data_IF_991652580637
#
_entry.id   IF_991652580637
#
_cell.length_a   1.000
_cell.length_b   1.000
_cell.length_c   1.000
_cell.angle_alpha   90.00
_cell.angle_beta   90.00
_cell.angle_gamma   90.00
#
_symmetry.space_group_name_H-M   'P 1'
#
loop_
_entity.id
_entity.type
_entity.pdbx_description
1 polymer ?
#
# COMPACT_ATOMS: atom_id res chain seq x y z
N UNK A 1 -5.51 19.80 -23.60
CA UNK A 1 -6.57 18.82 -22.54
C UNK A 1 -5.98 19.46 -20.79
N UNK A 2 -7.14 20.58 -20.37
CA UNK A 2 -6.42 20.76 -19.23
C UNK A 2 -6.73 19.60 -18.37
N UNK A 3 -5.25 19.01 -17.48
CA UNK A 3 -5.16 18.04 -15.92
C UNK A 3 -6.25 18.51 -15.57
N UNK A 4 -6.43 17.19 -14.48
CA UNK A 4 -7.25 17.53 -13.39
C UNK A 4 -6.52 17.33 -12.33
N UNK A 5 -7.41 18.65 -11.04
CA UNK A 5 -6.17 18.32 -9.91
C UNK A 5 -6.63 17.56 -8.91
N UNK A 6 -5.86 16.93 -8.05
CA UNK A 6 -5.97 15.55 -7.11
C UNK A 6 -7.22 15.74 -6.55
N UNK A 7 -7.97 16.82 -5.65
CA UNK A 7 -9.02 17.16 -5.44
C UNK A 7 -10.23 16.03 -6.26
N UNK A 8 -9.68 16.26 -7.27
CA UNK A 8 -10.97 15.17 -8.30
C UNK A 8 -10.85 13.19 -8.05
N UNK A 9 -9.59 13.25 -7.71
CA UNK A 9 -8.79 11.61 -7.08
C UNK A 9 -9.09 11.47 -6.29
N UNK A 10 -9.38 12.13 -4.95
CA UNK A 10 -8.91 12.26 -3.48
C UNK A 10 -10.40 11.33 -2.93
N UNK A 11 -11.37 11.19 -3.94
CA UNK A 11 -12.05 10.03 -3.40
C UNK A 11 -11.90 8.58 -3.49
N UNK A 12 -10.84 8.35 -3.90
CA UNK A 12 -9.86 6.83 -4.37
C UNK A 12 -9.56 6.43 -3.15
N UNK A 13 -8.40 6.79 -2.65
CA UNK A 13 -7.97 6.24 -1.70
C UNK A 13 -8.89 6.34 -0.17
N UNK A 14 -9.58 7.21 -0.35
CA UNK A 14 -10.68 6.82 1.01
C UNK A 14 -11.39 5.53 0.10
N UNK A 15 -11.95 5.35 -0.77
CA UNK A 15 -12.39 3.90 -0.98
C UNK A 15 -11.09 2.31 -0.51
N UNK A 16 -10.07 3.23 -1.23
CA UNK A 16 -9.17 2.14 -1.08
C UNK A 16 -9.22 1.28 0.80
N UNK A 17 -8.86 2.71 1.41
CA UNK A 17 -8.43 2.70 3.22
C UNK A 17 -10.28 1.87 3.29
N UNK A 18 -10.91 2.40 3.13
CA UNK A 18 -12.44 2.02 3.91
C UNK A 18 -12.71 0.36 3.17
N UNK A 19 -12.18 0.15 1.77
CA UNK A 19 -12.00 -1.79 1.47
C UNK A 19 -10.91 -2.49 2.56
N UNK A 20 -9.70 -1.60 2.74
CA UNK A 20 -9.09 -2.43 3.43
C UNK A 20 -9.39 -2.53 5.24
N UNK A 21 -9.84 -1.59 5.41
CA UNK A 21 -9.91 -1.63 7.21
C UNK A 21 -11.38 -2.92 7.25
N UNK A 22 -11.85 -2.83 5.86
CA UNK A 22 -13.32 -4.08 6.29
C UNK A 22 -12.88 -5.32 5.86
N UNK A 23 -11.70 -5.05 5.62
CA UNK A 23 -11.14 -6.39 4.89
C UNK A 23 -10.02 -7.18 6.24
N UNK A 24 -9.55 -6.36 6.88
CA UNK A 24 -8.76 -6.72 7.86
C UNK A 24 -9.53 -7.05 9.28
N UNK A 25 -10.61 -5.94 9.44
CA UNK A 25 -11.26 -6.72 10.27
C UNK A 25 -12.10 -7.91 10.55
N UNK A 26 -12.47 -8.29 9.08
CA UNK A 26 -13.23 -9.79 8.61
C UNK A 26 -12.29 -10.91 8.56
N UNK A 27 -10.92 -11.05 8.62
CA UNK A 27 -9.93 -11.66 8.99
C UNK A 27 -9.59 -11.74 10.16
N UNK A 28 -9.08 -11.09 10.40
CA UNK A 28 -8.34 -10.92 12.26
C UNK A 28 -9.12 -11.28 13.42
N UNK A 29 -10.58 -10.61 12.33
CA UNK A 29 -12.05 -10.96 13.90
C UNK A 29 -12.30 -9.89 14.49
N UNK A 30 -13.69 -9.64 14.75
CA UNK A 30 -14.46 -9.08 15.33
C UNK A 30 -14.02 -8.90 16.88
N UNK A 31 -13.06 -9.59 17.38
CA UNK A 31 -12.83 -9.91 18.54
C UNK A 31 -11.42 -8.63 19.12
N UNK A 32 -10.55 -8.35 17.77
CA UNK A 32 -9.45 -7.50 18.13
C UNK A 32 -9.56 -6.32 17.92
N UNK A 33 -9.36 -5.72 19.54
CA UNK A 33 -10.23 -4.70 20.33
C UNK A 33 -9.29 -3.65 19.66
N UNK A 34 -7.69 -3.41 18.59
CA UNK A 34 -7.30 -2.28 18.49
C UNK A 34 -7.57 -2.66 16.97
N UNK A 35 -7.98 -3.48 16.57
CA UNK A 35 -8.95 -3.08 14.96
C UNK A 35 -10.14 -2.52 15.07
N UNK A 36 -11.29 -2.98 16.24
CA UNK A 36 -11.62 -1.75 15.94
C UNK A 36 -12.03 -0.91 16.62
N UNK A 37 -10.77 -0.86 17.16
CA UNK A 37 -10.67 1.31 17.30
C UNK A 37 -10.64 2.25 15.99
N UNK A 38 -9.59 1.31 15.48
CA UNK A 38 -9.28 1.45 14.11
C UNK A 38 -10.50 1.99 13.11
N UNK A 39 -11.04 0.68 12.85
CA UNK A 39 -12.87 0.87 12.04
C UNK A 39 -13.20 1.88 12.71
N UNK A 40 -13.57 2.20 13.99
CA UNK A 40 -14.92 2.75 14.14
C UNK A 40 -14.11 4.35 14.22
N UNK A 41 -12.66 4.64 14.10
CA UNK A 41 -12.34 5.73 14.03
C UNK A 41 -12.35 6.74 12.46
N UNK A 42 -11.98 5.52 11.36
CA UNK A 42 -11.92 5.50 10.23
C UNK A 42 -13.51 5.91 9.83
N UNK A 43 -14.44 5.11 10.16
CA UNK A 43 -15.83 5.46 9.53
C UNK A 43 -16.79 6.34 10.27
N UNK A 44 -16.41 6.93 11.18
CA UNK A 44 -16.38 7.89 12.05
C UNK A 44 -16.07 9.32 11.31
N UNK A 45 -14.52 9.09 10.70
CA UNK A 45 -14.18 11.20 10.17
C UNK A 45 -13.45 10.87 8.55
N UNK A 46 -13.87 9.65 8.45
CA UNK A 46 -12.98 9.47 6.96
C UNK A 46 -11.89 10.84 6.75
N UNK A 47 -10.82 10.87 7.73
CA UNK A 47 -9.95 11.84 7.21
C UNK A 47 -8.41 10.98 7.73
N UNK A 48 -7.81 11.05 6.44
CA UNK A 48 -6.64 9.92 6.19
C UNK A 48 -5.55 10.71 7.50
N UNK A 49 -5.17 11.72 7.65
CA UNK A 49 -3.81 12.58 8.79
C UNK A 49 -4.82 12.32 10.04
N UNK A 50 -6.05 12.51 10.18
CA UNK A 50 -6.51 11.79 11.93
C UNK A 50 -6.16 10.80 12.13
N UNK A 51 -6.77 9.75 10.75
CA UNK A 51 -6.62 8.21 11.06
C UNK A 51 -5.35 8.20 11.49
N UNK A 52 -4.25 8.70 10.47
CA UNK A 52 -2.66 8.07 10.21
C UNK A 52 -2.01 8.69 11.66
N UNK A 53 -2.62 9.54 12.52
CA UNK A 53 -2.51 10.02 13.92
C UNK A 53 -2.37 9.35 14.74
N UNK A 54 -3.80 8.47 14.84
CA UNK A 54 -4.68 8.15 15.85
C UNK A 54 -3.60 6.24 15.60
N UNK A 55 -3.75 5.62 14.60
CA UNK A 55 -3.25 4.36 14.67
C UNK A 55 -2.03 3.88 15.51
N UNK A 56 -1.13 5.03 15.61
CA UNK A 56 0.10 5.07 16.54
C UNK A 56 -0.59 5.13 17.68
N UNK A 57 -1.19 5.82 18.18
CA UNK A 57 -1.76 5.91 19.91
C UNK A 57 -3.03 5.28 20.01
N UNK A 58 -3.44 4.25 19.07
CA UNK A 58 -4.27 3.33 19.55
C UNK A 58 -3.45 1.76 19.44
N UNK A 59 -2.45 2.08 19.11
CA UNK A 59 -1.48 0.55 19.12
C UNK A 59 -0.90 0.83 20.47
N UNK A 60 -0.28 2.03 20.68
CA UNK A 60 0.41 2.14 22.27
C UNK A 60 -0.61 1.69 23.11
N UNK A 61 -1.74 2.28 23.23
CA UNK A 61 -3.20 2.10 24.41
C UNK A 61 -3.40 0.55 24.34
N UNK A 62 -3.37 0.20 23.52
CA UNK A 62 -3.58 -0.82 23.52
C UNK A 62 -3.20 -2.08 23.41
N UNK A 63 -1.89 -2.49 23.02
CA UNK A 63 -1.15 -3.28 22.69
C UNK A 63 0.41 -3.76 23.27
N UNK A 64 1.05 -2.28 23.67
CA UNK A 64 2.24 -1.61 24.81
C UNK A 64 2.19 -1.83 25.70
N UNK A 65 0.86 -0.69 26.43
CA UNK A 65 0.58 -1.09 27.35
C UNK A 65 0.00 -2.16 28.33
N UNK A 66 -0.58 -2.73 28.09
CA UNK A 66 -1.59 -3.49 28.43
C UNK A 66 -0.91 -4.81 28.54
N UNK A 67 -0.20 -5.58 27.25
CA UNK A 67 0.52 -6.47 27.03
C UNK A 67 2.36 -6.94 27.15
N UNK A 68 2.62 -7.67 27.77
CA UNK A 68 3.97 -8.24 27.89
C UNK A 68 4.73 -8.35 26.51
N UNK A 69 3.94 -8.82 25.87
CA UNK A 69 4.85 -9.15 23.89
C UNK A 69 3.39 -8.44 23.13
N UNK A 70 3.95 -8.12 22.07
CA UNK A 70 2.96 -7.58 20.99
C UNK A 70 2.19 -8.60 20.03
N UNK A 71 1.01 -8.45 19.57
CA UNK A 71 0.54 -9.30 19.06
C UNK A 71 0.71 -8.95 17.48
N UNK A 72 1.27 -10.06 16.70
CA UNK A 72 2.00 -10.02 15.45
C UNK A 72 1.20 -9.67 14.57
N UNK A 73 -0.35 -9.96 14.37
CA UNK A 73 -1.36 -9.68 13.50
C UNK A 73 -1.53 -8.24 13.53
N UNK A 74 -2.00 -7.42 14.90
CA UNK A 74 -2.03 -6.44 15.22
C UNK A 74 -1.19 -5.35 15.26
N UNK A 75 0.68 -6.39 15.09
CA UNK A 75 1.18 -4.95 14.11
C UNK A 75 1.67 -4.98 12.80
N UNK A 76 1.12 -5.95 12.09
CA UNK A 76 1.01 -6.40 10.83
C UNK A 76 -0.06 -5.20 10.47
N UNK A 77 -1.37 -5.47 11.29
CA UNK A 77 -2.12 -4.11 10.65
C UNK A 77 -1.58 -2.79 11.04
N UNK A 78 -0.96 -2.73 11.88
CA UNK A 78 -0.60 -1.16 12.32
C UNK A 78 0.47 -0.69 10.71
N UNK A 79 1.12 -1.62 10.79
CA UNK A 79 2.37 -1.43 9.49
C UNK A 79 1.91 -1.17 8.33
N UNK A 80 0.97 -1.72 7.99
CA UNK A 80 -0.19 -2.24 7.02
C UNK A 80 -1.16 -0.72 6.25
N UNK A 81 -1.77 -0.20 7.91
CA UNK A 81 -2.64 0.77 7.45
C UNK A 81 -2.02 1.97 7.39
N UNK A 82 -0.87 1.94 8.49
CA UNK A 82 0.11 3.38 7.95
C UNK A 82 1.18 3.20 6.72
N UNK A 83 1.46 2.24 6.20
CA UNK A 83 1.92 2.35 4.99
C UNK A 83 0.88 2.71 3.57
N UNK A 84 -0.13 2.15 4.09
CA UNK A 84 -1.59 2.74 2.64
C UNK A 84 -1.38 4.70 3.19
N UNK A 85 -1.73 5.07 4.18
CA UNK A 85 -2.04 6.40 4.61
C UNK A 85 -0.79 7.31 4.04
N UNK A 86 1.16 6.52 4.44
CA UNK A 86 1.76 7.33 4.15
C UNK A 86 1.75 7.28 2.43
N UNK A 87 1.49 6.07 1.90
CA UNK A 87 1.56 6.21 0.02
C UNK A 87 0.79 7.00 -0.35
N UNK A 88 -0.60 7.33 0.08
CA UNK A 88 -1.17 7.70 -0.42
C UNK A 88 -1.08 9.75 -0.55
N UNK A 89 -0.71 9.78 1.35
CA UNK A 89 -0.26 11.27 1.44
C UNK A 89 1.21 11.53 0.78
N UNK A 90 1.63 10.58 0.38
CA UNK A 90 3.34 11.15 -0.39
C UNK A 90 2.09 11.18 -2.25
N UNK A 91 1.74 10.92 -2.49
CA UNK A 91 1.57 10.94 -4.03
C UNK A 91 0.48 11.77 -3.98
N UNK A 92 -0.71 11.90 -3.22
CA UNK A 92 -1.22 14.10 -3.24
C UNK A 92 0.09 14.71 -3.10
N UNK A 93 1.29 14.92 -2.28
CA UNK A 93 1.81 15.79 -2.34
C UNK A 93 2.99 15.97 -3.29
N UNK A 94 2.91 14.48 -4.14
CA UNK A 94 3.64 14.80 -5.30
C UNK A 94 2.82 14.88 -6.27
N UNK A 95 2.07 14.50 -6.57
CA UNK A 95 1.05 14.55 -7.59
C UNK A 95 0.74 16.75 -7.94
N UNK A 96 0.68 17.35 -6.63
CA UNK A 96 0.76 18.79 -6.33
C UNK A 96 2.01 19.29 -6.91
N UNK A 97 3.30 19.06 -6.79
CA UNK A 97 3.95 19.18 -6.83
C UNK A 97 4.81 19.22 -8.49
N UNK A 98 4.16 17.45 -8.80
CA UNK A 98 4.11 17.56 -10.17
C UNK A 98 3.38 18.14 -11.32
N UNK A 99 2.47 19.06 -10.27
CA UNK A 99 1.48 19.82 -11.53
C UNK A 99 2.25 20.98 -11.80
N UNK A 100 2.97 21.55 -10.53
CA UNK A 100 3.52 22.92 -11.03
C UNK A 100 4.30 22.88 -11.76
N UNK A 101 5.60 22.02 -12.25
CA UNK A 101 6.29 21.16 -13.08
C UNK A 101 5.53 21.16 -14.66
N UNK A 102 3.96 20.47 -14.54
CA UNK A 102 3.38 20.09 -15.82
C UNK A 102 2.83 21.39 -16.01
N UNK A 103 2.63 22.68 -15.59
CA UNK A 103 2.05 23.79 -15.64
C UNK A 103 2.89 25.03 -16.27
N UNK A 104 4.45 24.56 -16.23
CA UNK A 104 5.43 24.93 -16.52
C UNK A 104 5.20 25.32 -17.99
N UNK A 105 5.54 26.71 -18.61
CA UNK A 105 4.88 26.55 -20.38
C UNK A 105 6.66 26.42 -21.04
N UNK A 106 7.75 26.62 -20.19
CA UNK A 106 9.15 26.57 -20.68
C UNK A 106 9.53 24.69 -20.85
N UNK A 107 8.89 24.02 -20.57
CA UNK A 107 8.86 22.79 -20.43
C UNK A 107 7.71 21.86 -21.88
N UNK A 108 8.33 21.73 -22.71
CA UNK A 108 7.40 21.43 -24.17
C UNK A 108 7.17 20.03 -24.53
N UNK A 109 7.63 19.15 -23.94
CA UNK A 109 7.21 17.85 -24.07
C UNK A 109 6.88 17.29 -22.73
N UNK A 110 5.31 17.00 -23.35
CA UNK A 110 4.57 16.55 -22.16
C UNK A 110 4.06 15.67 -22.35
N UNK A 111 4.84 14.51 -23.08
CA UNK A 111 4.48 12.70 -23.79
C UNK A 111 3.83 12.46 -22.23
N UNK A 112 3.89 12.27 -21.06
CA UNK A 112 3.28 11.14 -20.15
C UNK A 112 2.01 12.40 -19.54
N UNK A 113 0.68 11.82 -18.99
CA UNK A 113 -0.18 12.45 -18.21
C UNK A 113 0.20 12.32 -16.88
N UNK A 114 -0.50 13.66 -16.37
CA UNK A 114 0.18 14.20 -14.96
C UNK A 114 0.51 13.08 -13.91
N UNK A 115 -0.65 12.03 -13.85
CA UNK A 115 -0.96 11.13 -12.70
C UNK A 115 0.43 10.09 -13.04
N UNK A 116 0.34 9.36 -14.27
CA UNK A 116 1.87 8.75 -14.51
C UNK A 116 3.02 9.51 -14.31
N UNK A 117 3.37 10.63 -14.50
CA UNK A 117 4.29 11.09 -14.41
C UNK A 117 4.63 11.24 -12.53
N UNK A 118 3.38 11.91 -11.75
CA UNK A 118 3.16 11.97 -10.72
C UNK A 118 3.72 10.63 -9.86
N UNK A 119 3.32 9.88 -10.68
CA UNK A 119 3.53 7.79 -10.18
C UNK A 119 5.04 7.15 -10.51
N UNK A 120 5.71 7.62 -11.08
CA UNK A 120 7.45 7.74 -11.40
C UNK A 120 7.86 8.33 -10.56
N UNK A 121 7.29 9.69 -10.21
CA UNK A 121 8.17 10.50 -8.88
C UNK A 121 8.13 9.20 -7.44
N UNK A 122 6.83 9.25 -7.41
CA UNK A 122 6.26 8.26 -6.34
C UNK A 122 7.47 7.09 -6.12
N UNK A 123 7.54 6.55 -6.93
CA UNK A 123 7.82 4.98 -7.26
C UNK A 123 9.72 5.56 -7.31
N UNK A 124 10.27 6.60 -7.59
CA UNK A 124 11.43 7.09 -7.37
C UNK A 124 12.21 7.13 -5.79
N UNK A 125 10.61 7.68 -4.93
CA UNK A 125 10.96 7.99 -3.87
C UNK A 125 10.78 7.10 -2.87
N UNK A 126 10.24 5.90 -3.61
CA UNK A 126 9.75 4.39 -2.37
C UNK A 126 11.25 3.86 -2.76
N UNK A 127 11.87 4.05 -3.55
CA UNK A 127 12.99 3.37 -4.32
C UNK A 127 14.11 3.57 -3.23
N UNK A 128 14.17 5.34 -3.43
CA UNK A 128 15.23 5.77 -2.53
C UNK A 128 15.48 5.36 -0.99
N UNK A 129 14.35 5.32 -0.67
CA UNK A 129 14.03 5.18 0.39
C UNK A 129 14.06 3.41 1.09
N UNK A 130 13.50 2.53 -0.14
CA UNK A 130 14.06 1.08 0.56
C UNK A 130 15.35 0.90 0.31
N UNK A 131 16.16 1.19 -0.79
CA UNK A 131 17.72 1.04 -0.43
C UNK A 131 18.35 1.53 0.09
N UNK A 132 18.08 3.05 1.01
CA UNK A 132 18.65 3.40 1.89
C UNK A 132 18.38 2.49 3.64
N UNK A 133 17.02 2.39 4.09
CA UNK A 133 16.78 1.36 4.93
C UNK A 133 16.90 -0.10 4.87
N UNK A 134 17.47 -0.39 3.54
CA UNK A 134 18.15 -1.88 3.37
C UNK A 134 19.03 -2.03 3.41
N UNK A 135 19.90 -0.93 3.17
CA UNK A 135 21.36 -1.19 3.74
C UNK A 135 22.42 -0.77 5.23
N UNK A 136 20.81 -1.17 6.12
CA UNK A 136 21.17 -1.28 7.47
C UNK A 136 20.55 -2.27 8.67
N UNK A 137 20.06 -3.27 7.75
CA UNK A 137 19.63 -4.35 7.83
C UNK A 137 20.49 -5.83 7.41
N UNK A 138 20.64 -6.32 8.94
CA UNK A 138 21.41 -7.67 8.81
C UNK A 138 20.33 -8.59 8.49
N UNK A 139 20.56 -9.20 7.23
CA UNK A 139 19.92 -10.50 6.80
C UNK A 139 20.62 -11.77 6.68
N UNK A 140 19.72 -12.63 7.61
CA UNK A 140 19.99 -14.01 7.31
C UNK A 140 20.31 -15.15 6.58
N UNK A 141 21.53 -15.71 6.24
CA UNK A 141 21.49 -16.46 5.50
C UNK A 141 20.63 -17.12 4.56
N UNK A 142 19.69 -17.60 4.87
CA UNK A 142 18.27 -18.30 4.53
C UNK A 142 17.51 -16.97 3.38
N UNK A 143 17.30 -15.78 3.64
CA UNK A 143 16.84 -14.85 3.10
C UNK A 143 17.57 -14.03 2.57
N UNK A 144 19.15 -14.04 2.16
CA UNK A 144 19.66 -13.72 0.82
C UNK A 144 19.72 -13.66 -0.43
N UNK A 145 19.29 -14.65 -0.64
CA UNK A 145 19.03 -15.44 -2.12
C UNK A 145 18.00 -14.53 -2.70
N UNK A 146 16.48 -14.00 -2.05
CA UNK A 146 15.72 -13.53 -2.77
C UNK A 146 15.94 -11.76 -2.23
N UNK A 147 16.37 -11.93 -0.47
CA UNK A 147 16.35 -10.31 -0.89
C UNK A 147 17.57 -9.79 -1.77
N UNK A 148 18.95 -10.46 -2.15
CA UNK A 148 20.12 -9.90 -3.30
C UNK A 148 19.29 -10.18 -4.39
N UNK A 149 18.33 -10.51 -5.08
CA UNK A 149 17.45 -10.55 -6.44
C UNK A 149 16.24 -9.11 -6.35
N UNK A 150 15.83 -9.01 -4.93
CA UNK A 150 14.74 -8.14 -5.09
C UNK A 150 15.50 -6.55 -5.11
N UNK A 151 16.64 -6.51 -4.03
CA UNK A 151 18.05 -4.97 -4.93
C UNK A 151 18.09 -5.12 -5.70
N UNK A 152 18.77 -6.26 -6.75
CA UNK A 152 19.09 -5.96 -7.60
C UNK A 152 18.04 -5.97 -9.50
N UNK A 153 17.10 -5.71 -8.94
CA UNK A 153 15.74 -5.57 -9.68
C UNK A 153 15.46 -4.38 -9.54
N UNK A 154 15.94 -3.95 -8.09
CA UNK A 154 15.53 -2.01 -7.14
C UNK A 154 16.47 -1.30 -8.26
N UNK A 155 17.46 -1.57 -8.08
CA UNK A 155 18.47 -0.60 -8.67
C UNK A 155 18.57 -0.60 -10.00
N UNK A 156 18.67 -2.02 -11.01
CA UNK A 156 18.15 -1.41 -12.57
C UNK A 156 16.51 -0.72 -12.82
N UNK A 157 15.56 -0.71 -11.67
CA UNK A 157 14.40 0.35 -12.07
C UNK A 157 15.59 2.23 -12.09
N UNK A 158 16.22 2.44 -11.59
CA UNK A 158 17.14 3.65 -11.76
C UNK A 158 17.84 3.64 -13.67
N UNK A 159 17.82 2.68 -13.99
CA UNK A 159 18.29 2.75 -15.06
C UNK A 159 17.07 2.78 -16.16
N UNK A 160 15.65 2.91 -15.84
CA UNK A 160 14.49 2.67 -16.57
C UNK A 160 13.71 3.79 -16.48
N UNK A 161 13.85 4.91 -15.65
CA UNK A 161 13.00 6.23 -15.26
C UNK A 161 12.75 6.83 -16.28
N UNK A 162 13.21 6.99 -17.37
CA UNK A 162 12.91 7.86 -18.39
C UNK A 162 11.53 6.56 -19.51
N UNK A 163 11.23 5.47 -18.92
CA UNK A 163 10.14 4.26 -19.96
C UNK A 163 9.33 4.48 -18.82
N UNK A 164 7.88 5.14 -18.49
CA UNK A 164 6.90 4.79 -17.69
C UNK A 164 6.03 3.46 -17.45
N UNK A 165 6.41 2.85 -19.06
CA UNK A 165 5.64 1.54 -19.11
C UNK A 165 6.99 0.50 -18.53
N UNK A 166 8.35 0.51 -18.84
CA UNK A 166 8.76 -0.16 -17.93
C UNK A 166 9.29 0.18 -16.77
N UNK A 167 9.31 1.24 -15.89
CA UNK A 167 9.00 1.64 -14.78
C UNK A 167 7.95 1.08 -14.06
N UNK A 168 6.58 0.50 -14.36
CA UNK A 168 5.49 0.24 -14.14
C UNK A 168 5.74 -1.01 -13.86
N UNK A 169 5.63 -1.82 -15.03
CA UNK A 169 6.35 -3.31 -15.48
C UNK A 169 7.04 -4.02 -13.88
N UNK A 170 8.45 -2.89 -13.89
CA UNK A 170 9.44 -3.30 -13.17
C UNK A 170 9.01 -3.57 -11.30
N UNK A 171 7.94 -1.75 -11.00
CA UNK A 171 6.97 -2.01 -9.72
C UNK A 171 6.27 -3.26 -9.38
N UNK A 172 5.84 -3.86 -10.44
CA UNK A 172 4.99 -4.99 -10.29
C UNK A 172 5.81 -6.52 -9.61
N UNK A 173 6.94 -6.23 -10.56
CA UNK A 173 7.80 -7.38 -10.38
C UNK A 173 9.12 -7.17 -9.00
N UNK A 174 8.84 -5.84 -8.75
CA UNK A 174 9.50 -5.53 -7.33
C UNK A 174 8.50 -6.14 -6.08
N UNK A 175 7.47 -5.81 -6.04
CA UNK A 175 6.03 -6.06 -5.00
C UNK A 175 6.22 -7.63 -5.01
N UNK A 176 6.21 -8.12 -6.49
CA UNK A 176 6.13 -9.74 -6.28
C UNK A 176 7.25 -10.47 -5.44
N UNK A 177 8.49 -10.21 -5.37
CA UNK A 177 9.81 -10.21 -5.08
C UNK A 177 9.16 -10.07 -3.56
N UNK A 178 9.33 -8.87 -3.20
CA UNK A 178 9.02 -8.38 -1.65
C UNK A 178 7.67 -9.31 -1.42
N UNK A 179 6.65 -9.73 -1.88
CA UNK A 179 5.65 -10.72 -1.00
C UNK A 179 5.86 -12.30 -1.30
N UNK A 180 7.15 -12.68 -2.36
CA UNK A 180 7.93 -13.64 -2.06
C UNK A 180 8.17 -13.69 -0.96
N UNK A 181 8.98 -12.50 -0.46
CA UNK A 181 9.86 -12.33 0.59
C UNK A 181 9.13 -12.53 1.72
N UNK A 182 7.92 -12.07 1.89
CA UNK A 182 7.06 -12.33 3.22
C UNK A 182 6.59 -13.84 2.88
N UNK A 183 6.11 -14.62 2.14
CA UNK A 183 5.92 -15.92 1.98
C UNK A 183 6.97 -16.58 2.73
N UNK A 184 8.19 -16.38 2.78
CA UNK A 184 8.89 -17.29 3.39
C UNK A 184 9.63 -16.90 4.73
N UNK A 185 9.11 -15.15 5.31
CA UNK A 185 9.04 -15.37 6.03
C UNK A 185 7.87 -15.52 7.05
N UNK A 186 6.85 -16.22 6.37
CA UNK A 186 5.76 -16.62 6.90
C UNK A 186 5.15 -18.57 7.06
N UNK A 187 6.72 -18.63 6.15
CA UNK A 187 6.72 -19.94 6.39
C UNK A 187 6.97 -20.67 7.54
N UNK A 188 5.77 -21.13 8.40
CA UNK A 188 6.13 -22.02 9.26
C UNK A 188 6.00 -23.81 9.22
N UNK A 189 6.38 -24.06 7.95
CA UNK A 189 6.72 -25.41 8.02
C UNK A 189 6.98 -26.41 9.18
N UNK A 190 8.19 -25.67 10.05
CA UNK A 190 8.63 -26.28 11.56
C UNK A 190 7.68 -25.87 12.69
N UNK A 191 6.11 -25.25 12.78
CA UNK A 191 5.04 -25.55 13.43
C UNK A 191 5.84 -24.18 14.69
N UNK A 192 6.60 -23.92 14.69
CA UNK A 192 7.03 -22.79 15.42
C UNK A 192 6.41 -21.43 16.34
N UNK A 193 5.36 -20.91 15.10
CA UNK A 193 4.55 -20.39 14.88
C UNK A 193 5.33 -18.72 15.51
N UNK A 194 6.71 -18.57 15.50
CA UNK A 194 7.70 -17.47 16.71
C UNK A 194 9.06 -17.76 15.53
N UNK A 195 9.50 -15.97 15.29
CA UNK A 195 10.75 -15.85 14.92
C UNK A 195 11.71 -16.45 15.71
N UNK A 196 12.96 -16.55 15.60
CA UNK A 196 14.20 -17.47 15.67
C UNK A 196 15.08 -16.35 15.88
N UNK A 197 14.93 -14.93 15.56
CA UNK A 197 15.66 -13.94 15.63
C UNK A 197 15.11 -13.09 15.45
N UNK A 198 15.86 -11.70 15.85
CA UNK A 198 14.89 -10.25 15.77
C UNK A 198 15.17 -9.54 14.44
N UNK A 199 16.26 -10.17 13.94
CA UNK A 199 16.50 -9.82 12.78
C UNK A 199 15.67 -9.87 11.50
N UNK A 200 14.94 -10.91 12.10
CA UNK A 200 13.43 -11.37 11.30
C UNK A 200 12.82 -10.62 11.38
N UNK A 201 12.32 -10.35 12.35
CA UNK A 201 10.95 -9.59 12.84
C UNK A 201 11.14 -8.06 12.16
N UNK A 202 12.67 -7.43 11.95
CA UNK A 202 13.06 -6.30 11.67
C UNK A 202 12.88 -6.53 10.25
N UNK A 203 13.17 -7.49 9.58
CA UNK A 203 12.94 -7.87 7.63
C UNK A 203 11.45 -8.00 7.80
N UNK A 204 10.96 -9.07 8.83
CA UNK A 204 9.50 -9.04 8.58
C UNK A 204 8.69 -7.42 8.42
N UNK A 205 8.47 -6.35 9.04
CA UNK A 205 8.26 -5.61 9.48
C UNK A 205 8.93 -4.17 8.11
N UNK A 206 10.08 -4.61 7.72
CA UNK A 206 10.67 -4.00 6.69
C UNK A 206 9.70 -4.37 5.81
N UNK A 207 9.28 -5.94 4.74
CA UNK A 207 8.72 -6.17 4.16
C UNK A 207 7.23 -6.19 3.77
N UNK A 208 6.86 -6.08 4.82
CA UNK A 208 5.18 -5.54 5.28
C UNK A 208 5.35 -3.95 4.51
N UNK A 209 5.81 -3.47 5.29
CA UNK A 209 5.88 -1.62 4.83
C UNK A 209 6.31 -1.75 3.41
N UNK A 210 7.19 -2.52 2.99
CA UNK A 210 7.19 -1.50 1.74
C UNK A 210 6.45 -2.35 0.23
N UNK A 211 6.30 -4.05 0.52
CA UNK A 211 5.21 -4.48 0.32
C UNK A 211 3.42 -3.70 -0.08
N UNK A 212 3.32 -2.97 1.23
CA UNK A 212 2.31 -2.38 1.41
C UNK A 212 2.45 -1.21 0.17
N UNK A 213 3.37 -0.70 0.30
CA UNK A 213 3.51 0.68 -0.14
C UNK A 213 3.43 0.85 -1.85
N UNK A 214 4.19 -0.78 -2.32
CA UNK A 214 4.76 -0.80 -4.01
C UNK A 214 2.69 -0.99 -4.36
N UNK A 215 2.12 -2.35 -3.41
CA UNK A 215 0.76 -3.06 -4.08
C UNK A 215 -0.33 -1.28 -4.09
N UNK A 216 -0.50 -0.88 -2.76
CA UNK A 216 -1.00 0.44 -2.85
C UNK A 216 -0.63 1.70 -3.99
N UNK A 217 0.40 1.69 -3.99
CA UNK A 217 0.65 3.05 -5.22
C UNK A 217 0.12 2.26 -6.68
N UNK A 218 0.60 0.97 -7.35
CA UNK A 218 -0.04 0.71 -8.30
C UNK A 218 -1.71 0.53 -8.52
N UNK A 219 -1.83 -0.38 -7.16
CA UNK A 219 -3.54 -0.21 -7.26
C UNK A 219 -4.14 1.73 -7.00
N UNK A 220 -4.09 2.51 -6.39
CA UNK A 220 -3.82 3.62 -6.67
C UNK A 220 -3.52 4.16 -8.20
N UNK A 221 -2.65 4.09 -9.03
CA UNK A 221 -2.23 3.98 -10.13
C UNK A 221 -3.72 3.47 -11.21
N UNK A 222 -4.02 2.43 -10.95
CA UNK A 222 -5.18 1.61 -11.80
C UNK A 222 -6.38 1.97 -11.53
N UNK A 223 -6.64 2.43 -10.39
CA UNK A 223 -7.53 3.02 -10.00
C UNK A 223 -8.39 4.34 -10.85
N UNK A 224 -7.01 5.06 -10.58
CA UNK A 224 -6.95 6.71 -11.59
C UNK A 224 -6.91 6.69 -13.16
N UNK A 225 -6.55 5.35 -13.88
CA UNK A 225 -7.00 4.88 -15.01
C UNK A 225 -8.03 4.81 -14.92
N UNK A 226 -8.26 3.98 -14.64
CA UNK A 226 -10.06 3.02 -14.49
C UNK A 226 -11.27 4.19 -14.45
N UNK A 227 -10.85 5.76 -13.72
CA UNK A 227 -12.13 7.14 -13.64
C UNK A 227 -11.71 7.68 -14.76
N UNK A 228 -10.30 7.53 -14.95
CA UNK A 228 -10.09 8.32 -17.01
C UNK A 228 -10.74 7.45 -17.79
N UNK A 229 -10.89 6.45 -18.09
CA UNK A 229 -11.47 5.39 -19.01
C UNK A 229 -12.91 5.59 -19.15
N UNK A 230 -13.27 5.64 -18.03
CA UNK A 230 -15.26 6.08 -17.67
C UNK A 230 -15.62 7.33 -18.21
N UNK A 231 -14.56 8.09 -18.08
CA UNK A 231 -15.07 9.57 -18.69
C UNK A 231 -14.66 9.82 -19.63
N UNK A 232 -13.58 9.31 -20.56
CA UNK A 232 -13.18 9.75 -21.76
C UNK A 232 -14.22 8.39 -22.97
N UNK A 233 -14.16 7.68 -22.05
CA UNK A 233 -14.90 6.52 -22.84
C UNK A 233 -13.67 5.47 -24.03
N UNK A 234 -12.59 5.75 -23.53
CA UNK A 234 -11.25 5.45 -24.09
C UNK A 234 -10.96 4.77 -22.66
N UNK A 235 -10.37 3.72 -23.70
CA UNK A 235 -9.53 2.26 -23.54
C UNK A 235 -7.90 2.76 -23.07
N UNK A 236 -7.33 2.82 -21.64
CA UNK A 236 -6.09 3.16 -21.67
C UNK A 236 -5.01 2.18 -21.60
N UNK A 237 -5.16 1.56 -20.65
CA UNK A 237 -4.69 0.04 -19.87
C UNK A 237 -5.57 -0.75 -20.06
N UNK A 238 -5.47 -2.01 -20.95
CA UNK A 238 -6.45 -2.87 -20.79
C UNK A 238 -6.35 -3.99 -19.68
N UNK A 239 -4.78 -4.39 -19.15
CA UNK A 239 -4.84 -4.83 -18.00
C UNK A 239 -4.52 -4.10 -16.32
N UNK A 240 -5.51 -4.58 -15.45
CA UNK A 240 -5.37 -3.95 -14.15
C UNK A 240 -5.54 -5.03 -13.18
N UNK A 241 -4.40 -5.44 -12.97
CA UNK A 241 -4.86 -6.40 -12.17
C UNK A 241 -4.68 -6.48 -10.63
N UNK A 242 -4.51 -5.48 -10.21
CA UNK A 242 -4.34 -5.22 -8.91
C UNK A 242 -6.12 -4.55 -8.44
N UNK A 243 -6.73 -4.43 -9.28
CA UNK A 243 -8.00 -3.79 -9.24
C UNK A 243 -8.59 -4.92 -9.57
N UNK A 244 -8.36 -5.91 -9.79
CA UNK A 244 -9.31 -7.59 -10.32
C UNK A 244 -8.47 -8.29 -8.99
N UNK A 245 -7.76 -8.17 -8.31
CA UNK A 245 -7.46 -8.71 -7.33
C UNK A 245 -8.16 -7.98 -5.84
N UNK A 246 -8.09 -6.76 -5.83
CA UNK A 246 -9.09 -6.13 -5.02
C UNK A 246 -10.39 -6.45 -4.55
N UNK A 247 -10.85 -6.36 -5.96
CA UNK A 247 -12.06 -7.05 -6.08
C UNK A 247 -12.06 -8.01 -5.80
N UNK A 248 -11.84 -9.28 -6.08
CA UNK A 248 -11.24 -10.47 -5.66
C UNK A 248 -11.33 -10.93 -4.24
N UNK A 249 -10.26 -10.17 -3.64
CA UNK A 249 -10.27 -10.07 -2.03
C UNK A 249 -11.37 -9.90 -1.22
N UNK A 250 -12.07 -8.50 -1.58
CA UNK A 250 -13.43 -8.11 -1.24
C UNK A 250 -14.64 -8.39 -1.19
N UNK A 251 -14.66 -9.68 -2.44
CA UNK A 251 -15.48 -10.49 -2.84
C UNK A 251 -15.62 -11.44 -1.81
N UNK A 252 -14.46 -12.43 -1.32
CA UNK A 252 -14.27 -13.19 -0.81
C UNK A 252 -14.85 -12.86 1.16
N UNK A 253 -14.35 -12.10 1.06
CA UNK A 253 -14.22 -11.54 2.78
C UNK A 253 -15.92 -11.21 3.09
N UNK A 254 -17.00 -10.58 1.92
CA UNK A 254 -18.18 -10.49 1.93
C UNK A 254 -19.06 -11.81 1.77
N UNK A 255 -18.27 -13.11 1.65
CA UNK A 255 -18.70 -14.40 1.38
C UNK A 255 -18.38 -15.38 2.90
N UNK A 256 -16.92 -14.32 3.65
CA UNK A 256 -16.55 -15.38 4.68
C UNK A 256 -17.63 -14.95 6.12
N UNK A 257 -18.10 -13.42 5.64
CA UNK A 257 -18.70 -13.02 7.36
C UNK A 257 -20.23 -12.34 7.31
N UNK A 258 -20.96 -13.43 7.32
CA UNK A 258 -22.82 -13.07 7.81
C UNK A 258 -22.95 -11.54 8.50
N UNK A 259 -21.91 -11.74 9.52
CA UNK A 259 -22.11 -10.12 9.94
C UNK A 259 -21.54 -8.72 9.30
N UNK A 260 -20.43 -9.49 8.80
CA UNK A 260 -19.86 -8.34 7.63
C UNK A 260 -21.15 -7.83 6.80
N UNK A 261 -21.62 -8.05 5.87
CA UNK A 261 -22.76 -8.10 5.37
C UNK A 261 -23.52 -7.08 6.15
N UNK A 262 -24.03 -7.14 6.80
CA UNK A 262 -24.48 -5.66 7.85
C UNK A 262 -23.82 -4.71 8.46
N UNK A 263 -22.57 -5.19 8.73
CA UNK A 263 -21.61 -3.54 8.77
C UNK A 263 -21.68 -3.10 6.98
N UNK A 264 -20.94 -3.84 6.52
CA UNK A 264 -21.09 -3.37 4.84
C UNK A 264 -21.85 -2.50 4.52
N UNK A 265 -23.06 -2.93 4.35
CA UNK A 265 -24.45 -2.17 3.85
C UNK A 265 -24.91 -1.16 5.22
N UNK A 266 -24.68 -1.04 6.09
CA UNK A 266 -24.56 0.09 6.81
C UNK A 266 -23.76 1.12 6.55
N UNK A 267 -22.39 0.81 6.11
CA UNK A 267 -21.36 1.61 6.10
C UNK A 267 -21.32 2.31 4.70
N UNK A 268 -22.04 2.19 3.78
CA UNK A 268 -22.25 2.26 2.34
C UNK A 268 -23.52 2.97 2.12
N UNK A 269 -24.24 3.32 3.09
CA UNK A 269 -25.39 4.17 3.37
C UNK A 269 -24.93 5.36 3.85
N UNK A 270 -23.78 5.83 4.72
CA UNK A 270 -23.77 6.83 5.31
C UNK A 270 -22.52 7.63 4.82
#
# INVERSE_FOLDING_TARGET
>A
MKYKEWEYYSHIPKDIISNEVYMLLSLFGSENRYLKLLEKRWFEKRDMIDFRDYMENAFEETEVTEKQEVDRDSLSCLLRLMAICDTFSDYEYIYDVSKKIYEDPDIKDKDQRLYDYAFVELIVTLYDALVNEFKDLTIMTKYKPITEELINEIVKLSELLDDSKLVVKKTYLINDLISDLLDLLEDDSENKNEFEHSEEVVLYNFAIYYSTKFYFALLLREKIIAEEEKITNTIIEENKPLMEEDGMRMSETIMLNEDAKEIFYKTLKN
#
